data_IF_978782398227
#
_entry.id   IF_978782398227
#
_cell.length_a   1.000
_cell.length_b   1.000
_cell.length_c   1.000
_cell.angle_alpha   90.00
_cell.angle_beta   90.00
_cell.angle_gamma   90.00
#
_symmetry.space_group_name_H-M   'P 1'
#
loop_
_entity.id
_entity.type
_entity.pdbx_description
1 polymer ?
#
# COMPACT_ATOMS: atom_id res chain seq x y z
N UNK A 1 -7.01 15.74 12.01
CA UNK A 1 -5.80 15.84 12.61
C UNK A 1 -5.21 14.27 12.09
N UNK A 2 -5.32 13.16 12.85
CA UNK A 2 -4.62 11.80 12.71
C UNK A 2 -4.16 11.76 11.55
N UNK A 3 -4.46 11.74 10.26
CA UNK A 3 -4.20 11.82 8.88
C UNK A 3 -2.67 12.49 8.60
N UNK A 4 -3.31 14.01 9.21
CA UNK A 4 -1.60 14.36 8.68
C UNK A 4 -0.55 14.11 9.85
N UNK A 5 -1.07 13.70 10.90
CA UNK A 5 0.23 13.18 11.81
C UNK A 5 0.99 12.33 11.20
N UNK A 6 0.10 11.06 10.43
CA UNK A 6 0.28 10.39 9.83
C UNK A 6 1.48 10.24 9.04
N UNK A 7 0.84 11.23 8.12
CA UNK A 7 1.64 11.80 6.48
C UNK A 7 3.25 12.68 7.23
N UNK A 8 3.07 13.27 7.62
CA UNK A 8 4.31 14.03 8.78
C UNK A 8 5.49 12.97 9.26
N UNK A 9 4.60 12.01 9.84
CA UNK A 9 5.90 10.61 10.40
C UNK A 9 6.31 10.42 9.80
N UNK A 10 5.56 9.56 8.54
CA UNK A 10 5.89 8.94 7.34
C UNK A 10 7.09 9.70 6.41
N UNK A 11 6.57 10.74 6.33
CA UNK A 11 7.62 11.78 5.57
C UNK A 11 8.87 11.47 6.06
N UNK A 12 8.81 12.03 7.19
CA UNK A 12 10.29 12.36 8.26
C UNK A 12 11.42 10.98 8.57
N UNK A 13 10.25 9.81 8.16
CA UNK A 13 11.28 8.21 7.98
C UNK A 13 11.41 8.15 6.82
N UNK A 14 10.96 8.43 5.48
CA UNK A 14 11.50 8.42 4.17
C UNK A 14 12.68 9.69 4.19
N UNK A 15 12.32 11.07 4.65
CA UNK A 15 13.83 11.85 4.83
C UNK A 15 14.67 11.22 5.17
N UNK A 16 14.64 10.75 6.59
CA UNK A 16 16.14 10.27 7.37
C UNK A 16 16.31 9.25 6.60
N UNK A 17 15.69 7.73 6.17
CA UNK A 17 16.50 7.07 5.68
C UNK A 17 17.12 6.90 4.33
N UNK A 18 16.42 8.43 3.98
CA UNK A 18 17.06 9.42 2.38
C UNK A 18 18.45 9.85 2.87
N UNK A 19 18.43 10.32 4.04
CA UNK A 19 19.79 11.13 4.52
C UNK A 19 20.96 9.73 4.72
N UNK A 20 20.51 9.22 5.49
CA UNK A 20 21.21 7.96 5.66
C UNK A 20 21.55 7.57 4.34
N UNK A 21 21.35 7.11 3.52
CA UNK A 21 21.47 6.56 2.12
C UNK A 21 22.73 7.81 1.27
N UNK A 22 22.58 8.71 1.91
CA UNK A 22 23.38 9.72 1.40
C UNK A 22 24.78 9.69 1.90
N UNK A 23 24.44 9.31 3.07
CA UNK A 23 25.70 9.68 3.73
C UNK A 23 26.52 8.55 3.86
N UNK A 24 25.98 6.95 3.59
CA UNK A 24 26.50 5.75 4.00
C UNK A 24 26.86 5.36 2.72
N UNK A 25 25.94 5.50 1.76
CA UNK A 25 25.77 5.06 0.52
C UNK A 25 25.25 3.34 0.05
N UNK A 26 24.66 2.58 1.08
CA UNK A 26 24.58 1.63 1.19
C UNK A 26 22.75 2.11 2.78
N UNK A 27 22.15 1.27 2.48
CA UNK A 27 20.83 1.17 3.20
C UNK A 27 20.74 -0.23 4.00
N UNK A 28 20.45 -0.79 5.29
CA UNK A 28 20.82 -2.01 5.98
C UNK A 28 19.26 -2.44 5.64
N UNK A 29 19.53 -3.81 5.44
CA UNK A 29 18.26 -4.36 5.09
C UNK A 29 16.62 -3.69 5.33
N UNK A 30 16.51 -3.82 6.82
CA UNK A 30 15.40 -3.14 7.73
C UNK A 30 15.23 -1.62 7.09
N UNK A 31 16.49 -1.03 7.49
CA UNK A 31 15.80 0.05 6.96
C UNK A 31 15.37 0.61 5.33
N UNK A 32 16.03 0.07 4.17
CA UNK A 32 14.86 -0.57 3.12
C UNK A 32 13.49 -1.21 3.27
N UNK A 33 13.37 -1.64 4.04
CA UNK A 33 11.98 -2.33 4.03
C UNK A 33 10.87 -1.18 4.73
N UNK A 34 11.63 -0.70 5.97
CA UNK A 34 11.20 1.10 6.14
C UNK A 34 10.96 1.83 5.64
N UNK A 35 11.81 1.99 4.29
CA UNK A 35 11.45 3.42 3.54
C UNK A 35 10.17 3.01 2.43
N UNK A 36 10.05 1.54 2.12
CA UNK A 36 9.17 0.93 1.49
C UNK A 36 7.68 1.01 2.23
N UNK A 37 7.63 1.06 3.43
CA UNK A 37 6.39 0.63 4.38
C UNK A 37 5.97 2.35 4.42
N UNK A 38 7.05 3.21 5.00
CA UNK A 38 6.23 4.71 5.09
C UNK A 38 6.02 5.44 3.54
N UNK A 39 6.61 5.08 2.75
CA UNK A 39 6.17 5.20 1.05
C UNK A 39 4.73 4.94 0.63
N UNK A 40 4.50 3.37 0.97
CA UNK A 40 3.13 2.93 1.18
C UNK A 40 2.42 3.56 1.58
N UNK A 41 2.26 4.06 3.04
CA UNK A 41 1.22 4.41 3.98
C UNK A 41 1.20 6.47 3.92
N UNK A 42 2.80 6.56 3.15
CA UNK A 42 2.43 7.83 3.01
C UNK A 42 1.71 8.36 1.64
N UNK A 43 1.72 7.14 0.50
CA UNK A 43 0.83 7.48 -0.25
C UNK A 43 -0.26 7.13 -0.17
N UNK A 44 -1.25 6.05 1.14
CA UNK A 44 -2.32 6.04 1.32
C UNK A 44 -2.94 7.20 1.84
N UNK A 45 -2.54 7.49 2.66
CA UNK A 45 -2.51 8.76 3.68
C UNK A 45 -2.82 9.92 2.58
N UNK A 46 -2.13 10.39 1.71
CA UNK A 46 -2.36 11.34 0.63
C UNK A 46 -3.41 10.80 -0.11
N UNK A 47 -3.95 9.93 -0.31
CA UNK A 47 -5.19 9.18 -0.90
C UNK A 47 -6.36 9.53 -0.20
N UNK A 48 -6.26 9.18 1.17
CA UNK A 48 -7.36 9.56 1.82
C UNK A 48 -7.71 11.38 2.10
N UNK A 49 -6.52 11.89 2.10
CA UNK A 49 -6.62 13.31 2.16
C UNK A 49 -7.13 13.95 1.18
N UNK A 50 -6.65 13.70 0.07
CA UNK A 50 -7.44 13.57 -1.37
C UNK A 50 -8.75 13.47 -1.59
N UNK A 51 -9.60 12.24 -1.22
CA UNK A 51 -10.76 12.40 -1.06
C UNK A 51 -11.39 12.90 -0.15
N UNK A 52 -10.91 13.07 0.86
CA UNK A 52 -11.70 14.04 2.08
C UNK A 52 -11.72 15.63 1.33
N UNK A 53 -11.40 15.81 0.77
CA UNK A 53 -10.67 17.26 -0.06
C UNK A 53 -12.06 17.59 -1.04
N UNK A 54 -11.82 16.12 -1.98
CA UNK A 54 -12.94 15.86 -3.04
C UNK A 54 -14.43 16.49 -2.72
N UNK A 55 -14.50 15.34 -1.61
CA UNK A 55 -15.45 15.69 -0.73
C UNK A 55 -16.33 16.47 -0.47
N UNK A 56 -15.44 17.52 -0.31
CA UNK A 56 -15.43 18.83 0.71
C UNK A 56 -15.88 19.98 -0.44
N UNK A 57 -14.69 20.03 -1.44
CA UNK A 57 -14.74 20.88 -2.28
C UNK A 57 -15.44 20.48 -3.75
N UNK A 58 -15.64 19.51 -4.29
CA UNK A 58 -16.21 19.10 -5.49
C UNK A 58 -16.89 17.36 -5.26
N UNK A 59 -17.96 17.80 -4.46
CA UNK A 59 -19.00 16.74 -4.49
C UNK A 59 -19.53 15.82 -5.76
N UNK A 60 -19.54 16.57 -6.55
CA UNK A 60 -20.08 16.31 -8.19
C UNK A 60 -18.96 15.05 -8.79
N UNK A 61 -17.93 15.35 -8.67
CA UNK A 61 -16.36 14.64 -8.98
C UNK A 61 -16.67 12.92 -8.31
N UNK A 62 -17.02 13.08 -6.86
CA UNK A 62 -17.79 11.57 -6.48
C UNK A 62 -19.16 11.10 -6.84
N UNK A 63 -19.55 11.73 -7.69
CA UNK A 63 -20.84 11.30 -7.73
C UNK A 63 -20.29 10.40 -9.52
N UNK A 64 -19.13 10.56 -10.05
CA UNK A 64 -18.19 9.69 -11.05
C UNK A 64 -17.94 8.31 -10.58
N UNK A 65 -19.06 7.12 -10.86
CA UNK A 65 -18.67 5.99 -10.35
C UNK A 65 -17.25 5.67 -10.82
N UNK A 66 -16.97 5.97 -12.17
CA UNK A 66 -15.17 5.44 -12.49
C UNK A 66 -14.72 5.65 -12.07
N UNK A 67 -14.43 7.36 -11.50
CA UNK A 67 -13.79 8.29 -10.54
C UNK A 67 -13.40 7.48 -9.30
N UNK A 68 -14.38 7.20 -8.62
CA UNK A 68 -14.68 6.64 -7.51
C UNK A 68 -14.49 4.80 -7.33
N UNK A 69 -14.57 4.34 -8.47
CA UNK A 69 -14.27 3.05 -8.33
C UNK A 69 -12.69 2.90 -8.49
N UNK A 70 -11.80 3.75 -9.34
CA UNK A 70 -10.29 3.86 -9.27
C UNK A 70 -9.87 4.32 -8.41
N UNK A 71 -10.44 5.32 -7.32
CA UNK A 71 -9.95 5.42 -6.29
C UNK A 71 -10.05 4.64 -5.00
N UNK A 72 -10.98 3.82 -4.79
CA UNK A 72 -11.49 2.86 -3.83
C UNK A 72 -10.35 1.56 -4.43
N UNK A 73 -10.21 0.87 -5.43
CA UNK A 73 -9.08 0.21 -6.30
C UNK A 73 -7.61 0.28 -5.65
N UNK A 74 -7.42 1.53 -5.86
CA UNK A 74 -6.07 2.00 -5.42
C UNK A 74 -5.83 2.20 -4.16
N UNK A 75 -6.97 2.56 -3.13
CA UNK A 75 -6.71 2.43 -1.69
C UNK A 75 -6.48 1.47 -0.88
N UNK A 76 -7.62 0.54 -1.65
CA UNK A 76 -7.36 -1.12 -1.12
C UNK A 76 -5.90 -1.84 -1.23
N UNK A 77 -5.58 -1.06 -2.46
CA UNK A 77 -4.50 -1.98 -3.11
C UNK A 77 -3.09 -1.54 -2.21
N UNK A 78 -2.91 0.07 -1.90
CA UNK A 78 -1.98 0.61 -0.99
C UNK A 78 -2.16 0.32 0.95
N UNK A 79 -3.92 0.04 1.18
CA UNK A 79 -3.93 -0.38 2.31
C UNK A 79 -3.35 -1.88 2.38
N UNK A 80 -3.71 -2.99 1.43
CA UNK A 80 -3.08 -4.40 2.06
C UNK A 80 -1.53 -4.32 1.43
N UNK A 81 -1.22 -3.88 0.58
CA UNK A 81 0.56 -3.19 0.38
C UNK A 81 1.14 -2.79 2.06
N UNK A 82 0.37 -1.82 1.98
CA UNK A 82 1.11 -1.83 3.71
C UNK A 82 1.36 -2.56 4.88
N UNK A 83 0.11 -3.28 4.92
CA UNK A 83 -0.28 -4.42 5.84
C UNK A 83 0.77 -5.65 5.56
N UNK A 84 1.19 -6.21 4.29
CA UNK A 84 2.20 -7.01 4.49
C UNK A 84 3.74 -6.62 4.34
N UNK A 85 3.69 -5.46 4.35
CA UNK A 85 5.40 -4.62 4.49
C UNK A 85 4.99 -4.92 6.22
N UNK A 86 4.62 -4.79 6.81
CA UNK A 86 4.24 -5.10 8.61
C UNK A 86 4.28 -6.06 8.89
N UNK A 87 3.94 -7.41 8.26
CA UNK A 87 4.10 -8.33 8.85
C UNK A 87 5.51 -9.47 8.34
N UNK A 88 6.13 -8.46 7.17
CA UNK A 88 7.47 -9.03 7.20
C UNK A 88 8.09 -8.35 7.81
N UNK A 89 7.94 -7.15 8.64
CA UNK A 89 8.90 -6.15 8.94
C UNK A 89 8.53 -6.75 11.11
N UNK A 90 7.64 -7.69 11.07
CA UNK A 90 7.68 -8.07 12.29
C UNK A 90 8.16 -9.11 12.36
N UNK A 91 8.44 -10.02 11.30
CA UNK A 91 8.42 -11.15 11.39
C UNK A 91 10.32 -11.15 10.93
N UNK A 92 10.68 -10.20 10.71
CA UNK A 92 12.26 -9.54 10.60
C UNK A 92 12.76 -9.40 12.43
N UNK A 93 12.02 -8.57 12.92
CA UNK A 93 11.93 -8.11 14.41
C UNK A 93 11.98 -9.26 15.21
N UNK A 94 11.13 -10.10 15.00
CA UNK A 94 11.31 -11.15 16.08
C UNK A 94 12.40 -12.29 15.88
N UNK A 95 12.62 -12.62 14.25
CA UNK A 95 14.01 -13.38 13.83
C UNK A 95 15.29 -12.68 14.92
N UNK A 96 14.93 -11.03 14.67
CA UNK A 96 16.48 -10.51 15.15
C UNK A 96 16.43 -10.65 16.86
N UNK A 97 15.05 -10.08 17.38
CA UNK A 97 15.29 -10.78 19.14
C UNK A 97 15.54 -12.38 18.97
N UNK A 98 15.12 -13.27 18.86
CA UNK A 98 15.36 -14.55 18.66
C UNK A 98 16.77 -15.26 18.07
N UNK A 99 17.76 -14.05 17.46
CA UNK A 99 18.80 -14.53 16.81
C UNK A 99 20.16 -14.94 18.55
N UNK A 100 20.24 -14.75 19.64
CA UNK A 100 20.78 -14.95 20.64
C UNK A 100 20.76 -17.28 20.51
N UNK A 101 19.49 -17.51 20.06
CA UNK A 101 19.52 -18.72 20.47
C UNK A 101 19.04 -19.64 19.06
N UNK A 102 18.72 -19.54 17.76
CA UNK A 102 17.51 -20.56 16.64
C UNK A 102 18.67 -20.50 15.37
N UNK A 103 18.50 -21.95 15.03
CA UNK A 103 19.05 -22.26 13.83
C UNK A 103 18.08 -21.68 11.99
N UNK A 104 17.44 -21.65 12.81
CA UNK A 104 16.36 -20.51 12.09
C UNK A 104 16.63 -19.07 11.48
N UNK A 105 17.27 -18.71 12.42
CA UNK A 105 17.79 -17.49 11.93
C UNK A 105 18.75 -17.20 10.98
N UNK A 106 19.99 -18.16 10.74
CA UNK A 106 20.59 -18.31 9.73
C UNK A 106 20.14 -18.79 8.61
N UNK A 107 19.11 -19.04 8.26
CA UNK A 107 18.60 -20.14 7.32
C UNK A 107 17.54 -18.72 6.30
N UNK A 108 16.83 -17.47 7.65
CA UNK A 108 15.95 -16.51 6.63
C UNK A 108 17.15 -15.59 6.86
N UNK A 109 18.26 -15.53 7.04
CA UNK A 109 19.59 -14.67 6.70
C UNK A 109 20.03 -14.71 5.39
N UNK A 110 20.05 -16.19 5.20
CA UNK A 110 20.36 -16.48 3.65
C UNK A 110 19.27 -15.99 2.82
N UNK A 111 17.93 -16.24 3.14
CA UNK A 111 16.71 -16.72 2.15
C UNK A 111 16.66 -14.70 2.55
N UNK A 112 16.40 -14.12 2.88
CA UNK A 112 15.94 -12.50 2.88
C UNK A 112 16.76 -11.64 1.39
N UNK A 113 17.70 -12.17 1.39
CA UNK A 113 17.94 -11.42 -0.24
C UNK A 113 17.16 -12.03 -1.37
N UNK A 114 16.58 -13.16 -1.14
CA UNK A 114 16.09 -13.29 -1.97
C UNK A 114 14.26 -13.49 -1.69
N UNK A 115 13.96 -13.56 -0.29
CA UNK A 115 12.42 -13.21 -0.27
C UNK A 115 11.89 -12.31 -0.40
N UNK A 116 12.71 -10.96 -0.04
CA UNK A 116 12.44 -9.64 -0.65
C UNK A 116 11.67 -9.53 -1.50
N UNK A 117 12.47 -9.91 -3.15
CA UNK A 117 11.76 -9.82 -4.12
C UNK A 117 10.75 -10.37 -4.25
N UNK A 118 10.42 -11.76 -3.99
CA UNK A 118 9.60 -12.80 -3.65
C UNK A 118 8.11 -12.28 -2.80
N UNK A 119 8.20 -11.44 -1.55
CA UNK A 119 7.35 -11.09 -1.20
C UNK A 119 6.90 -9.53 -2.01
N UNK A 120 7.91 -8.98 -2.21
CA UNK A 120 6.96 -7.76 -3.06
C UNK A 120 6.37 -8.12 -4.07
N UNK A 121 6.89 -9.50 -4.70
CA UNK A 121 6.12 -9.83 -6.04
C UNK A 121 4.40 -11.08 -5.27
N UNK A 122 4.65 -11.29 -4.51
CA UNK A 122 3.45 -12.22 -4.16
C UNK A 122 2.54 -11.23 -3.42
N UNK A 123 3.13 -10.23 -2.77
CA UNK A 123 1.93 -8.78 -2.38
C UNK A 123 1.59 -8.43 -3.49
N UNK A 124 2.46 -7.91 -4.57
CA UNK A 124 1.68 -7.38 -6.03
C UNK A 124 0.88 -8.93 -6.65
N UNK A 125 0.88 -9.54 -6.86
CA UNK A 125 0.29 -10.78 -6.99
C UNK A 125 -1.09 -10.42 -6.66
N UNK A 126 -1.05 -10.94 -5.02
CA UNK A 126 -2.16 -10.79 -4.53
C UNK A 126 -2.96 -9.55 -4.45
N UNK A 127 -2.35 -8.33 -4.73
CA UNK A 127 -3.29 -7.29 -4.68
C UNK A 127 -3.83 -7.31 -6.02
N UNK A 128 -3.14 -7.44 -7.36
CA UNK A 128 -3.30 -7.85 -8.32
C UNK A 128 -5.29 -8.19 -8.38
N UNK A 129 -4.68 -9.41 -7.73
CA UNK A 129 -6.23 -10.87 -8.17
C UNK A 129 -7.18 -10.38 -7.06
N UNK A 130 -6.65 -9.66 -5.70
CA UNK A 130 -7.86 -9.49 -4.96
C UNK A 130 -8.44 -7.73 -5.58
N UNK A 131 -7.59 -7.40 -6.54
CA UNK A 131 -8.43 -6.06 -7.12
C UNK A 131 -8.84 -6.23 -8.41
N UNK A 132 -8.75 -7.67 -8.91
CA UNK A 132 -9.65 -7.67 -10.45
C UNK A 132 -10.80 -8.44 -10.30
N UNK A 133 -10.96 -9.18 -9.57
CA UNK A 133 -12.49 -8.95 -9.50
C UNK A 133 -13.46 -8.12 -9.20
N UNK A 134 -12.92 -7.16 -7.87
CA UNK A 134 -13.54 -6.07 -7.74
C UNK A 134 -14.01 -5.29 -9.25
N UNK A 135 -12.45 -4.68 -9.83
CA UNK A 135 -12.54 -3.59 -10.83
C UNK A 135 -13.53 -4.22 -12.14
N UNK A 136 -13.82 -6.09 -12.11
CA UNK A 136 -14.80 -6.05 -13.14
C UNK A 136 -16.42 -6.13 -12.83
N UNK A 137 -16.05 -6.64 -11.75
CA UNK A 137 -17.82 -6.59 -11.10
C UNK A 137 -18.21 -4.98 -10.82
N UNK A 138 -17.24 -4.02 -10.48
CA UNK A 138 -17.83 -3.12 -10.77
C UNK A 138 -17.89 -2.10 -12.10
N UNK A 139 -16.99 -2.51 -13.09
CA UNK A 139 -17.51 -2.37 -14.53
C UNK A 139 -18.73 -2.92 -14.91
N UNK A 140 -18.86 -4.32 -14.58
CA UNK A 140 -20.11 -4.89 -15.35
C UNK A 140 -21.10 -4.05 -14.59
N UNK A 141 -21.64 -3.87 -13.23
CA UNK A 141 -22.45 -2.90 -12.34
C UNK A 141 -22.76 -1.53 -13.22
N UNK A 142 -21.68 -1.41 -13.56
CA UNK A 142 -21.74 0.33 -14.08
C UNK A 142 -22.36 -0.26 -15.63
N UNK A 143 -21.84 -1.26 -16.43
CA UNK A 143 -22.82 -1.46 -17.73
C UNK A 143 -24.40 -1.32 -17.28
N UNK A 144 -24.52 -2.43 -16.43
CA UNK A 144 -25.59 -2.91 -16.12
C UNK A 144 -26.63 -1.09 -16.04
N UNK A 145 -26.07 -0.79 -15.20
CA UNK A 145 -27.04 0.43 -14.72
C UNK A 145 -26.95 1.17 -15.86
N UNK A 146 -25.97 1.67 -16.65
CA UNK A 146 -26.46 2.39 -18.60
C UNK A 146 -27.07 1.98 -19.04
N UNK A 147 -27.35 0.47 -19.41
CA UNK A 147 -28.66 -0.03 -19.94
C UNK A 147 -29.79 -0.21 -19.31
N UNK A 148 -30.24 0.29 -17.66
CA UNK A 148 -31.09 0.45 -17.37
C UNK A 148 -31.53 1.59 -17.37
N UNK A 149 -30.78 2.54 -17.18
CA UNK A 149 -30.97 4.08 -17.34
C UNK A 149 -31.41 4.29 -19.03
N UNK A 150 -30.71 3.90 -19.46
CA UNK A 150 -30.96 3.94 -21.67
C UNK A 150 -32.66 3.14 -21.29
N UNK A 151 -32.63 2.52 -21.12
CA UNK A 151 -34.30 1.64 -20.96
C UNK A 151 -35.20 2.79 -20.56
N UNK A 152 -34.77 2.98 -19.20
CA UNK A 152 -35.72 4.06 -18.97
C UNK A 152 -36.18 5.63 -19.27
N UNK A 153 -35.28 5.33 -20.03
CA UNK A 153 -35.39 6.93 -20.75
C UNK A 153 -36.17 6.58 -22.54
N UNK A 154 -36.11 5.24 -23.00
CA UNK A 154 -37.23 4.87 -23.76
C UNK A 154 -38.46 4.75 -23.67
#
# INVERSE_FOLDING_TARGET
MACLVGFTVNLITVAANSMKWKSQRSLQTCDKIVSHLAISRGLYLVSVIFRISIFKFFPRLLKNYIFLSILYVLNMFLFHLSHWIVTVLCVFYCVRIVTYNCALCVFLRSRISTMVPWLVTTSLIMSLLSSLPLALKSINLYLVLQIIFFISIL
#
